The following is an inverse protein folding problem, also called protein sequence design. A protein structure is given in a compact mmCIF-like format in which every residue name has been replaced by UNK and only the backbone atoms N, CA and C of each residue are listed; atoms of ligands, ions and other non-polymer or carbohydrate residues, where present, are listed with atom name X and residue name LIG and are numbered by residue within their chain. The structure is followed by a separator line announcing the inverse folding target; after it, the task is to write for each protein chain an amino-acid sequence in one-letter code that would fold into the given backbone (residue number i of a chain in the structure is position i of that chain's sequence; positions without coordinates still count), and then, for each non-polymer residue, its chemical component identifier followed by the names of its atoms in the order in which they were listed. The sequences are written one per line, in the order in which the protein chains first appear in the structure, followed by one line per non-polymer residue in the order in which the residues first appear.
data_IF_752035342778
#
_entry.id   IF_752035342778
#
_cell.length_a   1.000
_cell.length_b   1.000
_cell.length_c   1.000
_cell.angle_alpha   90.00
_cell.angle_beta   90.00
_cell.angle_gamma   90.00
#
_symmetry.space_group_name_H-M   'P 1'
#
loop_
_entity.id
_entity.type
_entity.pdbx_description
1 polymer ?
#
# COMPACT_ATOMS: atom_id res chain seq x y z
N UNK A 1 16.76 -18.26 39.62
CA UNK A 1 16.39 -16.92 38.62
C UNK A 1 15.16 -16.41 39.28
N UNK A 2 15.63 -14.64 39.87
CA UNK A 2 14.32 -14.30 40.86
C UNK A 2 13.67 -13.38 39.99
N UNK A 3 12.35 -13.38 40.65
CA UNK A 3 11.58 -11.97 40.09
C UNK A 3 12.18 -11.02 39.81
N UNK A 4 12.37 -10.64 38.73
CA UNK A 4 12.23 -9.03 38.35
C UNK A 4 11.32 -7.99 38.02
N UNK A 5 9.93 -9.13 37.98
CA UNK A 5 8.80 -8.10 37.65
C UNK A 5 8.22 -7.34 39.15
N UNK A 6 8.92 -6.10 39.91
CA UNK A 6 8.01 -5.90 40.42
C UNK A 6 7.00 -5.70 41.13
N UNK A 7 6.84 -6.02 42.45
CA UNK A 7 5.35 -5.95 43.14
C UNK A 7 5.18 -4.78 43.01
N UNK A 8 3.21 -4.76 42.31
CA UNK A 8 2.50 -3.29 42.93
C UNK A 8 1.52 -3.22 41.73
N UNK A 9 1.53 -4.63 40.28
CA UNK A 9 -0.29 -4.14 40.68
C UNK A 9 -1.29 -4.97 41.49
N UNK A 10 -1.98 -3.91 41.81
CA UNK A 10 -2.81 -3.97 43.09
C UNK A 10 -4.46 -5.15 42.44
N UNK A 11 -4.84 -5.39 43.07
CA UNK A 11 -6.38 -6.22 42.59
C UNK A 11 -7.09 -5.87 41.89
N UNK A 12 -7.53 -6.41 40.94
CA UNK A 12 -8.47 -6.05 39.71
C UNK A 12 -9.76 -5.66 39.63
N UNK A 13 -10.19 -4.91 41.03
CA UNK A 13 -11.13 -4.03 40.86
C UNK A 13 -11.07 -2.58 41.01
N UNK A 14 -10.88 -2.56 39.64
CA UNK A 14 -10.93 -1.09 39.16
C UNK A 14 -12.21 -1.11 37.44
N UNK A 15 -12.96 -0.07 38.36
CA UNK A 15 -13.94 0.44 37.52
C UNK A 15 -13.33 0.62 35.83
N UNK A 16 -13.94 -0.12 34.96
CA UNK A 16 -13.17 0.39 33.59
C UNK A 16 -13.20 2.15 33.49
N UNK A 17 -12.33 2.72 32.64
CA UNK A 17 -12.01 3.53 32.45
C UNK A 17 -12.99 4.67 31.86
N UNK A 18 -13.68 5.65 32.22
CA UNK A 18 -15.30 6.28 31.72
C UNK A 18 -14.73 8.11 32.26
N UNK A 19 -15.74 8.43 31.50
CA UNK A 19 -16.05 10.12 32.26
C UNK A 19 -17.40 10.50 31.49
N UNK A 20 -18.42 10.34 32.36
CA UNK A 20 -20.07 10.05 32.40
C UNK A 20 -19.85 12.10 31.82
N UNK A 21 -19.38 13.22 32.79
CA UNK A 21 -19.72 14.17 32.43
C UNK A 21 -19.00 14.86 31.75
N UNK A 22 -18.22 14.13 30.73
CA UNK A 22 -17.23 14.52 29.32
C UNK A 22 -18.63 13.96 27.81
N UNK A 23 -18.47 12.83 28.13
CA UNK A 23 -19.94 12.06 27.59
C UNK A 23 -21.62 12.45 27.29
N UNK A 24 -21.63 13.49 28.53
CA UNK A 24 -23.09 14.12 29.10
C UNK A 24 -22.77 15.79 27.74
N UNK A 25 -21.25 16.20 28.38
CA UNK A 25 -21.31 17.16 27.41
C UNK A 25 -20.63 17.55 25.86
N UNK A 26 -20.29 16.29 25.75
CA UNK A 26 -20.13 15.61 23.88
C UNK A 26 -21.41 15.81 23.32
N UNK A 27 -22.31 14.98 24.15
CA UNK A 27 -23.59 14.73 23.28
C UNK A 27 -24.69 16.18 23.15
N UNK A 28 -23.99 16.66 24.59
CA UNK A 28 -25.08 18.13 24.72
C UNK A 28 -24.74 18.93 23.87
N UNK A 29 -23.04 19.51 23.35
CA UNK A 29 -22.59 20.35 22.67
C UNK A 29 -23.37 20.14 21.18
N UNK A 30 -23.48 18.80 20.73
CA UNK A 30 -24.06 18.41 19.21
C UNK A 30 -25.83 18.79 19.26
N UNK A 31 -26.33 18.80 20.58
CA UNK A 31 -28.16 19.36 20.35
C UNK A 31 -27.50 21.06 20.45
N UNK A 32 -26.62 21.58 20.86
CA UNK A 32 -26.97 23.19 21.00
C UNK A 32 -26.22 23.93 19.57
N UNK A 33 -25.13 22.82 19.31
CA UNK A 33 -24.33 23.06 18.01
C UNK A 33 -24.00 22.89 16.66
N UNK A 34 -24.54 23.12 15.63
CA UNK A 34 -24.09 22.14 14.55
C UNK A 34 -22.63 21.99 13.96
N UNK A 35 -21.70 23.02 14.56
CA UNK A 35 -19.89 23.18 14.06
C UNK A 35 -19.54 22.15 15.45
N UNK A 36 -20.52 22.20 16.80
CA UNK A 36 -19.67 21.00 17.48
C UNK A 36 -20.33 19.52 17.49
N UNK A 37 -21.13 19.34 16.84
CA UNK A 37 -21.74 17.85 16.40
C UNK A 37 -20.83 17.48 15.33
N UNK A 38 -20.50 18.34 14.56
CA UNK A 38 -19.41 17.60 13.72
C UNK A 38 -18.11 17.76 14.50
N UNK A 39 -17.70 18.15 14.81
CA UNK A 39 -16.40 18.05 15.53
C UNK A 39 -16.39 16.75 16.66
N UNK A 40 -17.61 16.37 16.70
CA UNK A 40 -17.61 15.41 18.08
C UNK A 40 -18.07 13.96 17.34
N UNK A 41 -18.52 14.15 15.99
CA UNK A 41 -19.04 12.79 15.28
C UNK A 41 -17.53 13.02 14.82
N UNK A 42 -16.78 13.61 14.40
CA UNK A 42 -15.32 12.69 13.91
C UNK A 42 -14.58 12.51 14.70
N UNK A 43 -14.75 13.11 16.04
CA UNK A 43 -13.80 12.64 16.72
C UNK A 43 -13.93 11.20 17.62
N UNK A 44 -15.14 10.69 17.83
CA UNK A 44 -15.61 10.02 18.54
C UNK A 44 -16.72 8.75 18.30
N UNK A 45 -16.30 7.36 18.10
CA UNK A 45 -17.50 6.29 17.84
C UNK A 45 -18.54 6.20 18.27
N UNK A 46 -19.54 5.58 18.33
CA UNK A 46 -20.07 5.56 19.11
C UNK A 46 -20.10 4.20 20.02
N UNK A 47 -18.97 3.46 20.18
CA UNK A 47 -18.24 2.43 20.75
C UNK A 47 -17.17 2.76 21.92
N UNK A 48 -17.34 3.84 21.86
CA UNK A 48 -16.44 4.63 22.82
C UNK A 48 -16.87 5.22 24.10
N UNK A 49 -17.99 5.07 24.18
CA UNK A 49 -18.94 5.91 24.96
C UNK A 49 -18.72 4.66 25.62
N UNK A 50 -19.01 5.15 27.03
CA UNK A 50 -19.36 3.97 28.57
C UNK A 50 -20.49 3.89 28.70
N UNK A 51 -21.89 4.25 28.62
CA UNK A 51 -23.29 4.30 28.61
C UNK A 51 -23.36 4.21 27.57
N UNK A 52 -24.32 2.67 27.24
CA UNK A 52 -25.21 2.60 26.21
C UNK A 52 -26.12 2.85 25.71
N UNK A 53 -27.03 4.11 26.52
CA UNK A 53 -27.55 5.17 26.49
C UNK A 53 -27.01 5.97 25.31
N UNK A 54 -26.32 6.62 26.00
CA UNK A 54 -25.07 7.23 24.81
C UNK A 54 -24.75 6.94 23.65
N UNK A 55 -24.44 5.77 23.65
CA UNK A 55 -24.14 5.13 22.33
C UNK A 55 -25.42 5.44 21.15
N UNK A 56 -26.73 5.07 21.73
CA UNK A 56 -27.60 4.78 21.15
C UNK A 56 -27.78 6.42 20.99
N UNK A 57 -27.80 7.57 21.65
CA UNK A 57 -27.76 8.80 21.17
C UNK A 57 -26.89 9.28 20.23
N UNK A 58 -25.72 8.82 20.62
CA UNK A 58 -24.86 9.69 19.19
C UNK A 58 -25.24 9.06 17.82
N UNK A 59 -25.15 7.56 17.89
CA UNK A 59 -26.30 7.40 16.82
C UNK A 59 -26.88 7.62 16.13
N UNK A 60 -28.24 8.16 16.70
CA UNK A 60 -29.48 8.97 16.31
C UNK A 60 -28.78 10.18 15.97
N UNK A 61 -27.69 11.01 16.59
CA UNK A 61 -27.64 12.54 16.36
C UNK A 61 -26.65 11.92 14.73
N UNK A 62 -25.91 11.36 14.66
CA UNK A 62 -25.09 11.07 13.41
C UNK A 62 -26.45 10.62 12.53
N UNK A 63 -27.33 9.91 12.45
CA UNK A 63 -28.03 9.46 11.72
C UNK A 63 -29.09 10.62 10.83
N UNK A 64 -29.17 11.88 12.38
CA UNK A 64 -30.14 12.99 11.60
C UNK A 64 -28.93 14.11 10.71
N UNK A 65 -27.74 14.24 11.25
CA UNK A 65 -26.29 14.82 10.74
C UNK A 65 -26.75 14.55 9.37
N UNK A 66 -26.41 13.39 8.78
CA UNK A 66 -25.83 12.73 7.36
C UNK A 66 -27.17 12.82 7.32
N UNK A 67 -28.36 12.79 7.46
CA UNK A 67 -29.66 13.27 6.74
C UNK A 67 -29.98 15.25 6.49
N UNK A 68 -28.72 15.48 6.64
CA UNK A 68 -29.19 17.16 6.67
C UNK A 68 -30.25 17.55 7.72
N UNK A 69 -30.69 16.78 8.58
CA UNK A 69 -31.60 17.26 9.41
C UNK A 69 -31.26 18.16 10.48
N UNK A 70 -31.75 19.23 11.23
CA UNK A 70 -31.53 19.60 12.70
C UNK A 70 -31.43 18.47 13.50
N UNK A 71 -29.96 19.31 14.16
CA UNK A 71 -29.56 18.33 15.77
C UNK A 71 -30.19 19.12 16.83
N UNK A 72 -31.24 18.91 17.29
CA UNK A 72 -31.67 19.14 18.76
C UNK A 72 -32.52 18.37 19.41
N UNK A 73 -32.89 19.21 20.40
CA UNK A 73 -33.72 18.08 21.44
C UNK A 73 -34.86 17.63 21.21
N UNK A 74 -35.51 18.26 20.23
CA UNK A 74 -36.91 18.02 19.95
C UNK A 74 -36.82 17.36 18.40
N UNK A 75 -36.00 17.11 17.70
CA UNK A 75 -35.80 16.57 17.15
C UNK A 75 -35.18 15.07 16.76
N UNK A 76 -34.17 15.22 17.81
CA UNK A 76 -33.53 13.82 18.21
C UNK A 76 -34.92 13.37 19.14
N UNK A 77 -35.87 14.02 20.57
CA UNK A 77 -36.48 13.16 20.67
C UNK A 77 -38.08 12.70 19.88
N UNK A 78 -38.24 13.06 18.82
CA UNK A 78 -38.88 12.86 17.72
C UNK A 78 -38.55 11.70 17.37
N UNK A 79 -37.07 11.65 16.80
CA UNK A 79 -36.70 10.79 15.90
C UNK A 79 -36.19 9.12 16.44
N UNK A 80 -35.83 9.51 18.01
CA UNK A 80 -35.60 8.12 19.35
C UNK A 80 -37.26 7.53 19.69
N UNK A 81 -38.20 8.76 19.20
CA UNK A 81 -39.43 7.86 19.72
C UNK A 81 -39.95 7.10 18.56
N UNK A 82 -40.22 7.84 17.26
CA UNK A 82 -40.54 6.68 15.94
C UNK A 82 -39.84 5.54 15.93
N UNK A 83 -38.48 5.39 16.52
CA UNK A 83 -38.03 4.06 16.69
C UNK A 83 -37.90 3.64 17.68
N UNK A 84 -39.05 3.67 19.10
CA UNK A 84 -39.35 3.34 20.29
C UNK A 84 -38.34 2.95 21.05
N UNK A 85 -37.34 3.89 20.95
CA UNK A 85 -35.58 4.07 21.82
C UNK A 85 -35.86 4.78 22.96
N UNK A 86 -36.67 6.13 22.56
CA UNK A 86 -36.67 7.68 23.76
C UNK A 86 -36.85 6.92 24.94
N UNK A 87 -37.47 5.56 25.24
CA UNK A 87 -37.59 5.53 26.82
C UNK A 87 -36.40 4.84 26.97
N UNK A 88 -35.51 4.28 26.37
CA UNK A 88 -34.48 3.42 26.75
C UNK A 88 -33.35 4.65 27.02
N UNK A 89 -33.34 5.99 26.40
CA UNK A 89 -32.23 6.23 26.51
C UNK A 89 -32.80 7.23 27.18
N UNK A 90 -33.53 7.72 28.60
CA UNK A 90 -34.37 8.04 29.46
C UNK A 90 -35.13 9.45 29.07
N UNK A 91 -35.71 9.02 27.93
CA UNK A 91 -36.84 10.05 27.68
C UNK A 91 -36.45 11.83 27.60
N UNK A 92 -37.65 11.82 26.76
CA UNK A 92 -36.97 13.54 26.60
C UNK A 92 -36.23 14.70 27.94
N UNK A 93 -36.78 14.30 29.22
CA UNK A 93 -35.89 14.92 30.29
C UNK A 93 -34.49 14.63 30.46
N UNK A 94 -33.98 13.65 29.43
CA UNK A 94 -32.24 12.99 30.14
C UNK A 94 -31.96 14.13 28.44
N UNK A 95 -32.74 13.83 27.07
CA UNK A 95 -32.37 15.18 26.38
C UNK A 95 -32.07 16.58 26.64
N UNK A 96 -32.91 17.19 27.17
CA UNK A 96 -32.88 18.29 28.21
C UNK A 96 -31.90 18.46 29.10
N UNK A 97 -31.35 17.84 30.31
CA UNK A 97 -30.29 17.31 31.07
C UNK A 97 -29.00 17.26 29.92
N UNK A 98 -29.57 16.58 29.24
CA UNK A 98 -27.76 16.84 28.25
C UNK A 98 -26.96 18.31 28.07
N UNK A 99 -28.21 18.68 27.70
CA UNK A 99 -28.27 20.57 26.80
C UNK A 99 -27.53 21.32 27.78
N UNK A 100 -28.20 20.83 28.94
CA UNK A 100 -27.82 21.68 30.61
C UNK A 100 -26.37 21.67 31.20
N UNK A 101 -26.17 19.97 30.84
CA UNK A 101 -25.13 19.70 31.14
C UNK A 101 -23.72 20.49 30.37
N UNK A 102 -24.08 21.10 29.34
CA UNK A 102 -22.88 21.47 28.73
C UNK A 102 -22.45 23.47 28.89
N UNK A 103 -21.20 23.41 29.46
CA UNK A 103 -20.78 24.78 29.94
C UNK A 103 -21.12 25.95 28.88
N UNK A 104 -20.35 24.92 27.55
CA UNK A 104 -19.91 26.12 26.62
C UNK A 104 -19.83 25.11 25.29
N UNK A 105 -20.92 25.43 24.11
CA UNK A 105 -20.47 24.52 23.06
C UNK A 105 -20.05 24.19 22.42
N UNK A 106 -19.05 25.86 22.27
CA UNK A 106 -17.51 25.13 21.68
C UNK A 106 -16.73 24.47 21.79
N UNK A 107 -16.70 23.46 23.13
CA UNK A 107 -16.09 22.93 23.89
C UNK A 107 -16.00 21.50 23.72
N UNK A 108 -17.48 21.31 22.59
CA UNK A 108 -17.56 19.62 22.31
C UNK A 108 -16.73 18.84 22.31
N UNK A 109 -15.79 19.45 20.97
CA UNK A 109 -14.15 18.55 20.55
C UNK A 109 -13.52 17.99 21.38
N UNK A 110 -13.14 18.69 22.49
CA UNK A 110 -12.68 18.80 23.69
C UNK A 110 -13.24 17.53 24.43
N UNK A 111 -14.37 17.35 25.34
CA UNK A 111 -15.35 16.81 25.77
C UNK A 111 -15.31 15.30 24.63
N UNK A 112 -15.33 15.32 23.36
CA UNK A 112 -15.46 14.30 22.26
C UNK A 112 -13.95 13.70 22.35
N UNK A 113 -12.63 14.19 22.66
CA UNK A 113 -11.52 13.61 22.80
C UNK A 113 -11.16 12.75 24.21
N UNK A 114 -11.70 12.91 25.24
CA UNK A 114 -11.74 12.75 26.63
C UNK A 114 -12.37 11.37 26.67
N UNK A 115 -13.26 11.26 25.41
CA UNK A 115 -14.42 10.36 25.45
C UNK A 115 -14.09 9.06 24.78
N UNK A 116 -13.40 9.77 24.12
CA UNK A 116 -12.27 8.82 22.78
C UNK A 116 -11.01 8.22 23.39
N UNK A 117 -10.11 8.80 24.32
CA UNK A 117 -9.46 8.30 25.14
C UNK A 117 -9.81 7.27 26.22
N UNK A 118 -11.17 7.53 27.09
CA UNK A 118 -11.58 6.21 27.76
C UNK A 118 -12.02 5.14 27.22
N UNK A 119 -12.53 5.55 25.80
CA UNK A 119 -13.07 4.41 24.96
C UNK A 119 -11.62 3.68 24.98
N UNK A 120 -10.82 4.24 24.00
CA UNK A 120 -9.37 3.71 23.60
C UNK A 120 -9.10 2.59 24.73
N UNK A 121 -8.81 3.33 25.96
CA UNK A 121 -8.36 2.61 26.87
C UNK A 121 -9.11 1.21 27.60
N UNK A 122 -10.72 1.24 27.21
CA UNK A 122 -11.40 0.40 27.48
C UNK A 122 -11.24 -1.03 26.37
N UNK A 123 -11.40 -0.36 25.62
CA UNK A 123 -10.89 -1.22 23.93
C UNK A 123 -9.78 -1.74 24.11
N UNK A 124 -8.69 -1.34 24.73
CA UNK A 124 -7.10 -2.41 25.18
C UNK A 124 -7.21 -2.63 26.16
N UNK A 125 -7.74 -2.69 27.53
CA UNK A 125 -8.22 -3.77 28.30
C UNK A 125 -9.13 -4.77 27.92
N UNK A 126 -10.20 -4.91 27.06
CA UNK A 126 -10.47 -5.93 26.51
C UNK A 126 -9.72 -6.60 25.38
N UNK A 127 -9.12 -5.88 24.42
CA UNK A 127 -8.05 -6.89 23.95
C UNK A 127 -7.20 -7.89 24.71
N UNK A 128 -6.19 -7.07 25.83
CA UNK A 128 -5.65 -7.96 26.95
C UNK A 128 -6.13 -8.98 27.24
N UNK A 129 -7.33 -8.53 27.48
CA UNK A 129 -8.65 -10.19 28.14
C UNK A 129 -8.71 -10.89 27.12
N UNK A 130 -9.34 -10.80 25.75
CA UNK A 130 -8.99 -11.38 24.89
C UNK A 130 -7.51 -12.39 24.46
N UNK A 131 -6.66 -11.44 24.76
CA UNK A 131 -5.39 -12.23 24.42
C UNK A 131 -5.16 -13.37 25.35
N UNK A 132 -5.43 -13.01 26.79
CA UNK A 132 -5.31 -13.80 27.98
C UNK A 132 -6.06 -15.17 27.36
N UNK A 133 -7.06 -14.90 27.07
CA UNK A 133 -8.63 -15.73 26.88
C UNK A 133 -7.45 -16.99 25.83
N UNK A 134 -7.10 -16.19 24.38
CA UNK A 134 -6.85 -16.86 24.16
C UNK A 134 -5.57 -17.85 24.23
N UNK A 135 -4.51 -17.28 25.35
CA UNK A 135 -3.83 -18.28 25.25
C UNK A 135 -4.07 -19.25 26.22
N UNK A 136 -4.73 -19.06 26.56
CA UNK A 136 -5.34 -20.20 27.87
C UNK A 136 -6.40 -21.21 26.71
N UNK A 137 -6.98 -20.87 25.57
CA UNK A 137 -7.79 -22.28 24.54
C UNK A 137 -6.92 -23.38 24.27
N UNK A 138 -7.64 -24.34 24.10
CA UNK A 138 -6.70 -25.40 23.94
C UNK A 138 -6.97 -25.41 22.76
N UNK A 139 -7.91 -24.85 21.81
CA UNK A 139 -7.91 -25.16 20.21
C UNK A 139 -7.34 -23.79 19.17
N UNK A 140 -6.73 -24.43 18.28
CA UNK A 140 -6.08 -23.87 17.03
C UNK A 140 -4.39 -23.77 17.17
N UNK A 141 -3.68 -23.43 16.26
CA UNK A 141 -2.61 -23.72 15.97
C UNK A 141 -1.62 -22.35 16.76
N UNK A 142 -0.68 -22.34 17.80
CA UNK A 142 -0.07 -20.99 18.76
C UNK A 142 0.32 -20.36 17.43
N UNK A 143 0.41 -20.58 15.70
CA UNK A 143 1.16 -19.74 15.06
C UNK A 143 0.07 -18.78 14.32
N UNK A 144 -1.19 -19.39 14.40
CA UNK A 144 -2.49 -18.81 14.53
C UNK A 144 -2.97 -17.40 15.51
N UNK A 145 -2.82 -18.08 16.85
CA UNK A 145 -3.19 -17.20 17.72
C UNK A 145 -2.08 -16.00 17.65
N UNK A 146 -0.98 -16.04 17.72
CA UNK A 146 -0.26 -15.21 17.54
C UNK A 146 -0.49 -14.11 16.34
N UNK A 147 -0.43 -15.01 15.16
CA UNK A 147 -1.22 -13.46 14.19
C UNK A 147 -2.63 -13.08 14.07
N UNK A 148 -3.44 -13.68 14.98
CA UNK A 148 -4.86 -13.08 15.09
C UNK A 148 -4.65 -12.07 16.05
N UNK A 149 -3.27 -11.86 17.30
CA UNK A 149 -2.95 -11.42 18.29
C UNK A 149 -2.57 -10.19 17.44
N UNK A 150 -2.10 -10.41 16.54
CA UNK A 150 -1.14 -9.14 16.15
C UNK A 150 -2.13 -8.58 15.62
N UNK A 151 -3.16 -8.73 14.60
CA UNK A 151 -3.99 -8.14 14.07
C UNK A 151 -4.72 -7.59 14.48
N UNK A 152 -5.35 -7.78 15.82
CA UNK A 152 -5.99 -7.64 16.69
C UNK A 152 -5.57 -6.28 17.54
N UNK A 153 -4.23 -6.12 17.62
CA UNK A 153 -3.78 -4.85 18.04
C UNK A 153 -3.52 -3.98 16.98
N UNK A 154 -3.16 -4.34 15.74
CA UNK A 154 -3.44 -2.91 14.80
C UNK A 154 -4.48 -2.76 14.75
N UNK A 155 -5.64 -3.35 14.15
CA UNK A 155 -6.70 -3.03 14.21
C UNK A 155 -7.10 -2.00 15.40
N UNK A 156 -7.12 -1.93 17.25
CA UNK A 156 -7.16 -1.11 17.98
C UNK A 156 -5.94 -0.07 17.51
N UNK A 157 -4.89 -0.20 17.12
CA UNK A 157 -4.01 1.09 16.62
C UNK A 157 -4.71 1.55 15.83
N UNK A 158 -5.80 1.03 14.61
CA UNK A 158 -5.85 2.08 13.77
C UNK A 158 -7.07 2.85 14.22
N UNK A 159 -7.84 2.36 15.34
CA UNK A 159 -8.79 3.54 16.11
C UNK A 159 -8.17 4.65 16.52
N UNK A 160 -7.18 4.87 16.75
CA UNK A 160 -6.22 6.04 17.67
C UNK A 160 -6.65 7.20 16.82
N UNK A 161 -6.81 6.84 15.24
CA UNK A 161 -7.25 8.49 14.79
C UNK A 161 -5.86 9.48 14.18
N UNK A 162 -4.88 8.62 13.93
CA UNK A 162 -3.85 9.48 13.47
C UNK A 162 -3.39 9.11 12.22
N UNK A 163 -5.23 9.46 11.50
CA UNK A 163 -5.33 9.75 10.15
C UNK A 163 -4.49 11.26 9.91
N UNK A 164 -4.10 11.63 8.70
CA UNK A 164 -4.00 12.99 8.21
C UNK A 164 -4.71 14.24 8.52
N UNK A 165 -4.60 14.70 9.88
CA UNK A 165 -5.72 16.06 10.22
C UNK A 165 -5.01 16.79 9.18
N UNK A 166 -4.15 16.74 8.14
CA UNK A 166 -3.95 17.73 7.39
C UNK A 166 -4.99 19.06 6.58
N UNK A 167 -5.03 20.34 7.39
CA UNK A 167 -6.42 20.61 6.67
C UNK A 167 -6.09 20.69 5.20
N UNK A 168 -7.18 21.05 4.17
CA UNK A 168 -7.31 21.12 2.84
C UNK A 168 -6.67 22.60 2.74
N UNK A 169 -5.56 22.49 1.60
CA UNK A 169 -5.18 23.85 1.18
C UNK A 169 -5.98 24.30 0.16
N UNK A 170 -5.68 25.67 -0.10
CA UNK A 170 -6.34 26.32 -1.12
C UNK A 170 -4.80 26.04 -2.49
N UNK A 171 -5.84 25.96 -3.39
CA UNK A 171 -5.23 25.88 -4.55
C UNK A 171 -4.25 26.42 -5.35
N UNK A 172 -4.62 27.69 -5.00
CA UNK A 172 -3.50 28.90 -5.38
C UNK A 172 -2.23 28.97 -4.23
N UNK A 173 -2.12 27.83 -2.90
CA UNK A 173 -1.52 28.26 -2.31
C UNK A 173 -0.54 26.51 -2.76
N UNK A 174 -1.07 25.26 -2.93
CA UNK A 174 -0.78 24.35 -3.29
C UNK A 174 0.31 24.06 -4.57
N UNK A 175 -0.30 24.98 -5.40
CA UNK A 175 0.31 25.16 -7.01
C UNK A 175 2.09 25.80 -6.23
N UNK A 176 2.01 26.93 -5.63
CA UNK A 176 3.36 27.33 -5.27
C UNK A 176 4.35 26.68 -4.41
N UNK A 177 4.03 25.21 -4.07
CA UNK A 177 4.94 24.48 -3.87
C UNK A 177 5.76 24.13 -4.82
N UNK A 178 7.37 23.57 -4.31
CA UNK A 178 8.75 23.18 -5.56
C UNK A 178 7.93 22.40 -6.01
N UNK A 179 7.87 21.47 -7.13
CA UNK A 179 7.38 20.31 -7.71
C UNK A 179 9.19 19.77 -7.52
N UNK A 180 8.98 19.07 -6.55
CA UNK A 180 10.40 17.77 -6.45
C UNK A 180 10.49 16.80 -6.48
N UNK A 181 11.01 15.92 -7.41
CA UNK A 181 10.37 14.17 -7.29
C UNK A 181 11.40 13.89 -6.85
N UNK A 182 10.99 13.07 -5.92
CA UNK A 182 11.55 12.07 -4.74
C UNK A 182 11.51 10.66 -5.56
N UNK A 183 12.87 10.99 -6.68
CA UNK A 183 13.57 10.05 -7.46
C UNK A 183 14.62 8.66 -6.29
N UNK A 184 13.94 7.69 -6.47
CA UNK A 184 14.74 6.06 -6.21
C UNK A 184 16.02 6.45 -7.26
N UNK A 185 15.15 6.25 -8.28
CA UNK A 185 16.36 6.29 -9.18
C UNK A 185 15.65 7.33 -10.22
N UNK A 186 17.23 8.22 -10.15
CA UNK A 186 16.98 9.46 -11.24
C UNK A 186 16.19 9.30 -12.33
N UNK A 187 15.13 10.10 -12.84
CA UNK A 187 14.76 10.07 -14.21
C UNK A 187 13.69 8.36 -14.59
N UNK A 188 13.45 7.65 -13.94
CA UNK A 188 13.11 6.44 -14.05
C UNK A 188 12.18 5.92 -12.90
N UNK A 189 12.53 6.33 -11.66
CA UNK A 189 11.43 5.65 -10.69
C UNK A 189 11.54 6.40 -9.65
N UNK A 190 10.36 6.76 -8.97
CA UNK A 190 10.06 7.49 -7.63
C UNK A 190 9.61 6.47 -6.48
N UNK A 191 9.95 6.97 -5.84
CA UNK A 191 9.16 6.69 -4.05
C UNK A 191 7.84 6.65 -4.38
N UNK A 192 7.17 5.68 -3.87
CA UNK A 192 5.53 5.55 -4.26
C UNK A 192 5.01 4.94 -5.52
N UNK A 193 6.07 4.86 -6.73
CA UNK A 193 5.94 4.39 -7.65
C UNK A 193 5.42 2.71 -8.06
N UNK A 194 4.35 2.28 -8.56
CA UNK A 194 3.86 1.05 -8.97
C UNK A 194 4.38 0.58 -10.35
N UNK A 195 5.15 -0.07 -10.11
CA UNK A 195 5.28 -0.54 -11.99
C UNK A 195 5.20 -2.23 -12.06
N UNK A 196 4.75 -2.34 -13.39
CA UNK A 196 4.49 -3.75 -14.02
C UNK A 196 5.12 -4.04 -15.13
N UNK A 197 5.72 -5.13 -15.05
CA UNK A 197 6.32 -5.54 -16.52
C UNK A 197 6.49 -6.46 -17.06
N UNK A 198 5.72 -6.61 -18.37
CA UNK A 198 5.00 -7.70 -19.17
C UNK A 198 5.48 -8.23 -20.21
N UNK A 199 5.72 -9.75 -20.50
CA UNK A 199 5.99 -10.26 -21.65
C UNK A 199 5.48 -11.43 -22.25
N UNK A 200 5.45 -11.93 -22.89
CA UNK A 200 5.91 -13.52 -23.22
C UNK A 200 6.79 -14.10 -22.54
N UNK A 201 6.30 -15.90 -22.15
CA UNK A 201 6.97 -16.65 -21.45
C UNK A 201 8.43 -16.39 -22.29
N UNK A 202 9.85 -16.19 -21.51
CA UNK A 202 11.05 -16.60 -22.41
C UNK A 202 11.43 -14.91 -22.88
N UNK A 203 10.53 -13.80 -22.51
CA UNK A 203 10.70 -13.07 -22.95
C UNK A 203 11.46 -12.05 -22.56
N UNK A 204 12.24 -12.64 -21.34
CA UNK A 204 13.46 -11.91 -20.66
C UNK A 204 13.09 -11.06 -19.56
N UNK A 205 11.56 -10.83 -18.84
CA UNK A 205 11.11 -10.14 -17.87
C UNK A 205 11.89 -10.53 -16.38
N UNK A 206 11.84 -11.45 -15.86
CA UNK A 206 12.87 -11.96 -14.63
C UNK A 206 13.96 -11.56 -14.49
N UNK A 207 14.97 -11.87 -16.35
CA UNK A 207 16.39 -11.34 -16.18
C UNK A 207 16.08 -9.80 -15.93
N UNK A 208 15.09 -9.11 -16.42
CA UNK A 208 15.40 -7.69 -16.50
C UNK A 208 15.19 -7.56 -14.96
N UNK A 209 14.63 -7.82 -13.98
CA UNK A 209 14.45 -7.34 -12.86
C UNK A 209 15.02 -8.04 -11.82
N UNK A 210 15.41 -8.78 -12.13
CA UNK A 210 17.10 -9.95 -11.42
C UNK A 210 18.30 -8.38 -11.55
N UNK A 211 18.13 -8.40 -13.17
CA UNK A 211 19.34 -7.17 -13.33
C UNK A 211 19.18 -5.84 -12.64
N UNK A 212 17.59 -5.41 -12.75
CA UNK A 212 17.57 -3.92 -11.95
C UNK A 212 17.75 -3.83 -10.53
N UNK A 213 17.75 -5.18 -9.88
CA UNK A 213 17.43 -5.73 -8.28
C UNK A 213 19.20 -5.56 -8.18
N UNK A 214 20.06 -5.95 -8.65
CA UNK A 214 21.77 -5.94 -8.59
C UNK A 214 22.32 -4.49 -8.87
N UNK A 215 21.54 -4.47 -9.98
CA UNK A 215 22.69 -2.41 -10.49
C UNK A 215 22.21 -1.65 -9.78
N UNK A 216 20.99 -1.70 -8.86
CA UNK A 216 20.01 -0.75 -8.16
C UNK A 216 21.36 -0.56 -7.06
N UNK A 217 20.88 -1.68 -6.04
CA UNK A 217 21.45 -2.07 -5.41
C UNK A 217 22.93 -1.70 -5.51
N UNK A 218 23.65 -2.47 -6.39
CA UNK A 218 25.39 -1.67 -6.10
C UNK A 218 25.60 -0.46 -6.44
N UNK A 219 24.36 0.46 -7.03
CA UNK A 219 24.49 1.93 -7.12
C UNK A 219 25.48 2.07 -8.95
N UNK A 220 24.46 0.81 -9.97
CA UNK A 220 24.82 1.06 -11.32
C UNK A 220 23.64 1.36 -11.84
N UNK A 221 23.40 2.05 -12.68
CA UNK A 221 22.04 2.49 -13.66
C UNK A 221 21.68 1.47 -14.29
N UNK A 222 20.69 1.09 -14.19
CA UNK A 222 20.33 -0.22 -14.65
C UNK A 222 20.22 -0.47 -16.34
N UNK A 223 20.12 0.53 -17.03
CA UNK A 223 20.55 0.43 -18.66
C UNK A 223 21.71 0.87 -19.07
N UNK A 224 22.14 1.97 -18.37
CA UNK A 224 23.30 2.49 -18.71
C UNK A 224 24.26 2.59 -17.80
N UNK A 225 24.50 0.99 -18.12
CA UNK A 225 25.48 0.09 -17.37
C UNK A 225 27.20 0.85 -16.93
N UNK A 226 27.49 1.76 -17.66
CA UNK A 226 28.54 3.01 -17.51
C UNK A 226 28.08 3.98 -16.56
N UNK A 227 27.34 4.26 -16.23
CA UNK A 227 26.65 5.67 -15.44
C UNK A 227 26.64 4.91 -13.93
N UNK A 228 26.76 5.63 -12.65
CA UNK A 228 26.57 5.48 -11.33
C UNK A 228 25.33 6.01 -10.47
N UNK A 229 24.87 5.51 -9.94
CA UNK A 229 23.85 5.98 -8.91
C UNK A 229 23.83 5.86 -8.01
N UNK A 230 23.49 6.51 -6.65
CA UNK A 230 23.57 6.31 -5.19
C UNK A 230 22.66 4.81 -5.44
N UNK A 231 22.93 3.94 -4.59
CA UNK A 231 23.05 2.93 -4.42
C UNK A 231 21.59 2.50 -3.47
N UNK A 232 20.69 1.64 -3.61
CA UNK A 232 19.50 1.42 -2.92
C UNK A 232 19.53 0.56 -1.93
N UNK A 233 17.95 0.21 -0.99
CA UNK A 233 18.03 -0.81 -0.54
C UNK A 233 17.11 -1.55 -1.80
N UNK A 234 17.25 -2.80 -1.94
CA UNK A 234 16.42 -3.21 -2.59
C UNK A 234 15.68 -4.72 -2.15
N UNK A 235 14.91 -4.96 -1.54
CA UNK A 235 13.79 -5.90 -1.27
C UNK A 235 13.41 -7.20 -2.90
N UNK A 236 13.94 -8.05 -2.52
CA UNK A 236 13.52 -9.14 -3.59
C UNK A 236 12.32 -10.57 -3.03
N UNK A 237 11.40 -10.79 -3.51
CA UNK A 237 10.53 -11.93 -3.03
C UNK A 237 9.88 -12.21 -4.30
N UNK A 238 10.80 -13.50 -4.56
CA UNK A 238 10.97 -14.52 -5.74
C UNK A 238 10.00 -15.41 -5.30
N UNK A 239 8.50 -15.53 -5.77
CA UNK A 239 7.39 -16.10 -5.60
C UNK A 239 7.23 -17.51 -6.61
N UNK A 240 8.24 -17.90 -7.72
CA UNK A 240 8.00 -18.73 -8.18
C UNK A 240 9.57 -19.42 -8.31
N UNK A 241 10.56 -18.80 -7.84
CA UNK A 241 12.26 -19.74 -7.77
C UNK A 241 12.50 -20.04 -6.72
N UNK A 242 12.94 -21.57 -6.48
CA UNK A 242 13.63 -21.74 -5.44
C UNK A 242 15.09 -21.33 -5.51
N UNK A 243 15.38 -21.22 -4.21
CA UNK A 243 16.65 -20.91 -3.82
C UNK A 243 17.71 -21.23 -4.68
N UNK A 244 18.13 -22.53 -4.91
CA UNK A 244 19.39 -23.23 -5.60
C UNK A 244 19.41 -22.28 -6.72
N UNK A 245 18.02 -22.09 -7.67
CA UNK A 245 17.77 -21.36 -9.24
C UNK A 245 17.99 -20.34 -8.74
N UNK A 246 17.61 -19.27 -7.87
CA UNK A 246 18.10 -17.81 -7.67
C UNK A 246 19.45 -17.71 -7.45
N UNK A 247 20.00 -18.30 -6.56
CA UNK A 247 21.28 -18.54 -6.24
C UNK A 247 22.25 -18.60 -7.78
N UNK A 248 21.75 -19.56 -8.60
CA UNK A 248 22.50 -19.53 -9.89
C UNK A 248 22.30 -18.06 -10.89
N UNK A 249 21.17 -17.67 -10.54
CA UNK A 249 21.21 -16.19 -11.84
C UNK A 249 21.13 -14.94 -11.47
N UNK A 250 21.38 -14.93 -9.92
CA UNK A 250 22.08 -13.26 -9.08
C UNK A 250 23.48 -13.65 -9.32
N UNK A 251 24.19 -15.03 -8.93
CA UNK A 251 26.06 -14.79 -9.06
C UNK A 251 26.42 -14.15 -10.53
N UNK A 252 26.15 -14.63 -11.29
CA UNK A 252 26.40 -13.31 -13.22
C UNK A 252 26.41 -12.38 -12.68
N UNK A 253 25.07 -11.61 -12.36
CA UNK A 253 24.94 -9.96 -12.02
C UNK A 253 25.72 -9.66 -10.56
N UNK A 254 26.41 -9.93 -9.73
CA UNK A 254 26.65 -10.01 -8.73
C UNK A 254 28.36 -9.95 -9.46
N UNK A 255 28.69 -11.02 -9.98
CA UNK A 255 30.09 -10.96 -10.24
C UNK A 255 30.27 -9.52 -11.76
N UNK A 256 29.68 -9.25 -12.57
CA UNK A 256 29.30 -8.55 -13.07
C UNK A 256 29.59 -6.77 -12.33
N UNK A 257 28.83 -6.73 -11.31
CA UNK A 257 29.13 -5.49 -10.78
C UNK A 257 30.21 -5.46 -9.96
N UNK A 258 30.88 -6.26 -9.26
CA UNK A 258 32.36 -6.45 -8.70
C UNK A 258 33.24 -5.98 -9.91
N UNK A 259 32.86 -6.78 -11.20
CA UNK A 259 33.97 -5.87 -12.15
C UNK A 259 33.93 -4.47 -12.41
N UNK A 260 32.82 -4.12 -11.98
CA UNK A 260 32.89 -2.69 -12.55
C UNK A 260 33.53 -1.73 -11.33
N UNK A 261 33.91 -2.50 -10.37
CA UNK A 261 34.33 -2.17 -8.72
C UNK A 261 32.69 -1.39 -7.81
N UNK A 262 31.84 -1.45 -8.27
CA UNK A 262 31.07 -1.65 -7.64
C UNK A 262 30.14 -2.95 -7.02
N UNK A 263 30.71 -3.60 -5.90
CA UNK A 263 29.73 -4.56 -5.85
C UNK A 263 28.44 -4.11 -4.73
N UNK A 264 27.77 -5.07 -4.53
CA UNK A 264 26.74 -4.86 -4.05
C UNK A 264 26.67 -5.08 -2.34
N UNK A 265 26.57 -4.21 -1.36
CA UNK A 265 27.10 -4.41 -0.22
C UNK A 265 25.96 -4.90 0.93
N UNK A 266 26.49 -5.50 2.20
CA UNK A 266 25.56 -6.09 3.27
C UNK A 266 24.55 -4.92 3.62
N UNK A 267 23.30 -5.36 3.36
CA UNK A 267 22.14 -4.41 4.07
C UNK A 267 21.88 -3.80 2.76
N UNK A 268 22.18 -3.95 1.28
CA UNK A 268 21.55 -3.65 0.93
C UNK A 268 21.06 -4.15 -1.06
N UNK A 269 21.04 -5.58 -0.36
CA UNK A 269 20.07 -6.29 -1.29
C UNK A 269 19.42 -7.41 -0.59
N UNK A 270 18.05 -7.56 0.36
CA UNK A 270 17.49 -8.74 0.66
C UNK A 270 17.05 -10.18 -0.56
N UNK A 271 16.80 -10.89 -0.50
CA UNK A 271 16.32 -12.12 -1.37
C UNK A 271 15.14 -13.03 -0.14
N UNK A 272 13.66 -13.18 -0.27
CA UNK A 272 13.13 -14.38 -0.01
C UNK A 272 12.70 -15.11 -1.30
N UNK A 273 12.80 -16.52 -0.98
CA UNK A 273 12.27 -17.42 -2.42
C UNK A 273 11.26 -17.96 -1.40
N UNK A 274 10.12 -18.00 -2.17
CA UNK A 274 8.34 -18.73 -1.77
C UNK A 274 8.24 -19.35 -3.09
N UNK A 275 8.97 -20.64 -3.66
CA UNK A 275 8.43 -21.54 -4.80
C UNK A 275 6.93 -21.56 -4.39
N UNK A 276 6.63 -21.96 -3.46
CA UNK A 276 4.97 -22.42 -3.43
C UNK A 276 4.23 -21.33 -3.50
N UNK A 277 4.26 -19.80 -3.82
CA UNK A 277 3.59 -18.46 -4.14
C UNK A 277 3.55 -18.41 -2.55
N UNK A 278 2.37 -17.05 -2.76
CA UNK A 278 2.18 -16.54 -1.55
C UNK A 278 0.72 -15.96 -1.85
N UNK A 279 -0.18 -16.17 -0.75
CA UNK A 279 -1.68 -16.20 -0.80
C UNK A 279 -2.21 -14.95 -0.07
N UNK A 280 -1.92 -13.51 -0.62
CA UNK A 280 -1.93 -12.33 -0.02
C UNK A 280 -3.40 -11.97 0.41
N UNK A 281 -4.27 -12.95 0.19
CA UNK A 281 -5.56 -12.51 0.54
C UNK A 281 -6.01 -13.17 1.94
N UNK A 282 -5.02 -14.13 2.44
CA UNK A 282 -4.59 -15.13 3.70
C UNK A 282 -3.71 -13.76 4.55
N UNK A 283 -4.54 -14.03 6.26
CA UNK A 283 -3.76 -13.18 7.09
C UNK A 283 -2.39 -13.56 7.53
N UNK A 284 -1.79 -14.87 7.07
CA UNK A 284 -0.36 -15.46 7.28
C UNK A 284 0.52 -14.80 6.77
N UNK A 285 0.22 -15.05 5.26
CA UNK A 285 0.89 -14.35 3.74
C UNK A 285 1.29 -12.67 3.90
N UNK A 286 -0.04 -12.01 4.26
CA UNK A 286 -0.01 -10.67 4.11
C UNK A 286 0.91 -10.83 5.54
N UNK A 287 0.84 -10.51 6.51
CA UNK A 287 1.59 -10.41 7.78
C UNK A 287 3.16 -10.80 7.86
N UNK A 288 3.55 -12.30 6.85
CA UNK A 288 4.78 -12.37 6.32
C UNK A 288 5.63 -11.19 6.14
N UNK A 289 4.52 -10.95 4.67
CA UNK A 289 5.64 -9.65 3.88
C UNK A 289 5.61 -8.59 4.29
N UNK A 290 4.83 -8.53 4.96
CA UNK A 290 4.81 -6.82 5.86
C UNK A 290 6.15 -7.09 6.92
N UNK A 291 6.39 -7.93 7.72
CA UNK A 291 7.12 -8.50 8.72
C UNK A 291 8.59 -7.76 7.80
N UNK A 292 8.70 -8.42 6.55
CA UNK A 292 10.22 -8.38 5.89
C UNK A 292 10.20 -6.63 5.34
N UNK A 293 9.41 -6.44 4.53
CA UNK A 293 9.25 -4.59 4.56
C UNK A 293 9.68 -3.93 5.64
N UNK A 294 8.95 -4.14 6.79
CA UNK A 294 9.00 -3.90 8.20
C UNK A 294 10.68 -3.55 8.55
N UNK A 295 10.96 -4.76 8.80
CA UNK A 295 12.87 -5.27 9.03
C UNK A 295 13.45 -4.75 8.46
N UNK A 296 13.52 -4.53 7.05
CA UNK A 296 14.38 -4.16 6.10
C UNK A 296 14.40 -2.90 5.83
N UNK A 297 13.18 -2.58 5.19
CA UNK A 297 13.17 -1.19 5.28
C UNK A 297 13.43 -0.63 3.51
N UNK A 298 13.00 -1.33 2.38
CA UNK A 298 13.29 -1.16 1.48
C UNK A 298 13.35 0.27 0.28
N UNK A 299 14.22 0.84 -0.07
CA UNK A 299 13.53 2.04 -1.33
C UNK A 299 12.70 1.26 -2.75
N UNK A 300 13.04 -0.17 -3.05
CA UNK A 300 12.63 -0.98 -4.25
C UNK A 300 12.13 -2.25 -3.34
N UNK A 301 10.65 -2.52 -3.60
CA UNK A 301 9.99 -3.97 -3.65
C UNK A 301 9.67 -4.35 -4.87
N UNK A 302 10.78 -6.18 -4.91
CA UNK A 302 10.28 -6.40 -6.29
C UNK A 302 9.58 -8.05 -5.73
N UNK A 303 8.55 -7.97 -5.83
CA UNK A 303 7.41 -8.60 -5.86
C UNK A 303 6.86 -9.63 -7.12
N UNK A 304 6.78 -11.04 -6.90
CA UNK A 304 6.05 -12.40 -7.91
C UNK A 304 6.73 -12.91 -8.65
N UNK A 305 6.41 -13.52 -9.77
CA UNK A 305 4.85 -12.54 -10.58
C UNK A 305 3.90 -12.52 -9.63
N UNK A 306 2.55 -11.77 -10.47
CA UNK A 306 1.52 -11.32 -10.12
C UNK A 306 0.36 -12.58 -9.67
N UNK A 307 0.47 -13.79 -10.62
CA UNK A 307 -0.35 -14.89 -10.67
C UNK A 307 0.08 -15.76 -9.59
N UNK A 308 1.24 -15.44 -8.68
CA UNK A 308 1.80 -16.03 -7.70
C UNK A 308 1.31 -15.66 -6.34
N UNK A 309 0.49 -14.49 -6.14
CA UNK A 309 -0.06 -13.59 -5.05
C UNK A 309 -0.95 -14.02 -4.41
N UNK A 310 -1.92 -14.72 -5.38
CA UNK A 310 -3.61 -15.44 -4.88
C UNK A 310 -3.44 -16.61 -5.18
N UNK A 311 -4.31 -17.48 -4.70
CA UNK A 311 -4.87 -18.74 -5.08
C UNK A 311 -5.80 -18.99 -6.24
N UNK A 312 -6.50 -18.07 -5.97
CA UNK A 312 -7.58 -18.08 -6.97
C UNK A 312 -7.52 -17.67 -8.56
N UNK A 313 -8.64 -17.53 -8.83
CA UNK A 313 -9.15 -17.22 -10.31
C UNK A 313 -8.33 -15.69 -10.64
N UNK A 314 -7.35 -15.60 -11.48
CA UNK A 314 -6.79 -14.17 -12.05
C UNK A 314 -7.38 -13.67 -12.55
N UNK A 315 -8.70 -13.67 -12.91
CA UNK A 315 -9.30 -12.88 -13.16
C UNK A 315 -10.57 -12.04 -12.16
N UNK A 316 -10.20 -12.76 -11.25
CA UNK A 316 -11.24 -12.17 -10.15
C UNK A 316 -10.74 -10.71 -9.76
N UNK A 317 -11.51 -9.69 -9.92
CA UNK A 317 -11.36 -8.50 -9.04
C UNK A 317 -11.34 -8.11 -8.07
N UNK A 318 -11.80 -9.03 -7.23
CA UNK A 318 -12.12 -8.76 -5.52
C UNK A 318 -10.95 -9.11 -5.18
N UNK A 319 -9.85 -10.72 -5.85
CA UNK A 319 -8.87 -11.35 -5.48
C UNK A 319 -8.02 -10.17 -5.63
N UNK A 320 -7.88 -9.53 -6.82
CA UNK A 320 -7.04 -8.58 -6.65
C UNK A 320 -6.87 -7.49 -6.70
N UNK A 321 -7.88 -6.96 -5.84
CA UNK A 321 -8.16 -5.68 -4.93
C UNK A 321 -7.57 -6.05 -3.49
N UNK A 322 -7.67 -7.41 -3.46
CA UNK A 322 -7.31 -7.58 -1.61
C UNK A 322 -5.82 -7.50 -1.82
N UNK A 323 -5.33 -8.35 -3.13
CA UNK A 323 -4.08 -8.57 -2.95
C UNK A 323 -3.36 -6.60 -3.06
N UNK A 324 -4.06 -6.01 -4.33
CA UNK A 324 -3.14 -4.55 -4.59
C UNK A 324 -3.18 -3.76 -3.00
N UNK A 325 -4.19 -3.78 -2.02
CA UNK A 325 -4.04 -3.40 -0.74
C UNK A 325 -3.25 -3.28 -0.36
N UNK A 326 -3.00 -5.23 -0.07
CA UNK A 326 -1.80 -5.55 1.25
C UNK A 326 -0.21 -4.67 0.50
N UNK A 327 -0.34 -4.74 -1.05
CA UNK A 327 0.41 -3.94 -2.01
C UNK A 327 0.84 -2.61 -1.67
N UNK A 328 0.03 -2.01 -1.35
CA UNK A 328 -0.46 -0.70 -1.22
C UNK A 328 0.10 0.03 0.34
N UNK A 329 -0.22 -1.25 1.30
CA UNK A 329 0.02 -1.16 3.03
C UNK A 329 1.68 -1.19 2.83
N UNK A 330 1.83 -2.21 2.26
CA UNK A 330 3.66 -2.71 1.98
C UNK A 330 4.77 -1.44 1.47
N UNK A 331 3.84 -0.78 0.40
CA UNK A 331 4.46 0.59 -0.32
C UNK A 331 4.93 1.74 1.11
N UNK A 332 3.22 1.63 1.48
CA UNK A 332 3.39 2.98 2.33
C UNK A 332 3.97 3.35 3.39
N UNK A 333 4.15 1.63 3.97
CA UNK A 333 5.21 1.42 5.52
C UNK A 333 6.29 1.89 5.54
N UNK A 334 6.72 1.58 4.04
CA UNK A 334 8.68 1.69 3.81
C UNK A 334 9.02 2.28 2.91
N UNK A 335 7.74 3.98 2.31
CA UNK A 335 7.78 4.49 1.66
C UNK A 335 8.24 4.36 0.31
N UNK A 336 8.11 2.68 -0.44
CA UNK A 336 8.87 2.29 -1.10
C UNK A 336 8.47 2.37 -2.47
N UNK A 337 9.13 2.20 -3.85
CA UNK A 337 8.43 1.47 -4.75
C UNK A 337 8.02 0.02 -5.35
N UNK A 338 7.01 -0.05 -6.03
CA UNK A 338 6.64 -1.80 -6.40
C UNK A 338 6.79 -1.78 -7.49
N UNK A 339 7.73 -3.06 -7.72
CA UNK A 339 8.33 -3.55 -9.12
C UNK A 339 7.48 -4.95 -9.25
N UNK A 340 6.52 -5.50 -10.40
CA UNK A 340 6.35 -6.99 -10.39
C UNK A 340 6.58 -7.42 -11.71
N UNK A 341 6.67 -8.58 -11.82
CA UNK A 341 6.35 -8.74 -13.25
C UNK A 341 4.82 -9.75 -13.71
N UNK A 342 4.26 -10.03 -14.56
CA UNK A 342 3.20 -10.57 -15.03
C UNK A 342 3.37 -11.12 -16.75
N UNK A 343 2.60 -12.11 -17.03
CA UNK A 343 2.36 -12.50 -18.33
C UNK A 343 1.74 -11.55 -19.03
N UNK A 344 1.85 -11.38 -20.38
CA UNK A 344 1.15 -11.14 -21.65
C UNK A 344 0.45 -12.51 -21.94
N UNK A 345 -1.01 -12.10 -22.48
CA UNK A 345 -1.58 -12.99 -23.18
C UNK A 345 -1.57 -14.05 -24.20
N UNK A 346 -1.39 -15.46 -24.02
CA UNK A 346 -1.47 -15.84 -25.98
C UNK A 346 -1.65 -15.51 -26.94
N UNK A 347 -1.41 -15.48 -27.70
CA UNK A 347 -2.02 -15.15 -29.46
C UNK A 347 -2.80 -16.31 -29.46
N UNK A 348 -4.11 -15.52 -29.98
CA UNK A 348 -5.10 -16.35 -30.12
C UNK A 348 -5.58 -15.89 -32.14
N UNK A 349 -4.56 -16.14 -33.42
CA UNK A 349 -5.14 -15.56 -34.55
C UNK A 349 -3.50 -15.25 -35.27
N UNK A 350 -3.38 -15.54 -36.66
CA UNK A 350 -2.21 -15.26 -37.53
C UNK A 350 -2.55 -13.74 -37.76
N UNK A 351 -1.18 -13.02 -37.32
CA UNK A 351 -1.08 -11.68 -38.15
C UNK A 351 -1.17 -10.48 -37.25
N UNK A 352 -1.80 -10.49 -35.78
CA UNK A 352 -2.03 -9.86 -35.27
C UNK A 352 -1.02 -9.37 -33.68
N UNK A 353 0.00 -8.17 -33.42
CA UNK A 353 0.81 -7.96 -32.26
C UNK A 353 0.24 -8.73 -31.15
N UNK A 354 0.94 -9.39 -30.20
CA UNK A 354 0.31 -9.83 -29.34
C UNK A 354 0.68 -8.53 -28.18
N UNK A 355 -0.60 -8.68 -27.20
CA UNK A 355 -1.08 -7.63 -26.67
C UNK A 355 -0.07 -7.12 -25.42
N UNK A 356 0.44 -6.58 -24.70
CA UNK A 356 1.60 -6.25 -23.60
C UNK A 356 1.04 -5.97 -22.93
N UNK A 357 -0.60 -5.45 -22.73
CA UNK A 357 -1.06 -5.96 -21.40
C UNK A 357 -0.56 -7.37 -20.49
N UNK A 358 -1.08 -7.19 -18.71
CA UNK A 358 -0.88 -8.38 -18.20
C UNK A 358 -1.92 -9.17 -18.61
N UNK A 359 -2.01 -10.44 -18.33
CA UNK A 359 -2.53 -11.56 -17.94
C UNK A 359 -3.67 -11.33 -16.61
N UNK A 360 -5.25 -11.67 -16.46
CA UNK A 360 -6.01 -11.37 -15.12
C UNK A 360 -6.68 -10.55 -14.94
N UNK A 361 -7.00 -10.12 -14.03
CA UNK A 361 -8.05 -9.06 -13.60
C UNK A 361 -7.18 -7.46 -14.12
N UNK A 362 -8.35 -7.02 -14.50
CA UNK A 362 -8.42 -5.60 -15.37
C UNK A 362 -7.80 -4.39 -14.46
N UNK A 363 -8.03 -4.49 -13.29
CA UNK A 363 -7.61 -4.03 -12.13
C UNK A 363 -6.08 -4.13 -12.10
N UNK A 364 -5.12 -4.84 -12.73
CA UNK A 364 -3.80 -4.77 -12.84
C UNK A 364 -3.29 -3.42 -14.28
N UNK A 365 -4.05 -3.91 -14.77
CA UNK A 365 -4.00 -2.55 -15.93
C UNK A 365 -4.40 -1.22 -15.85
N UNK A 366 -4.88 -0.88 -14.28
CA UNK A 366 -5.56 0.50 -13.72
C UNK A 366 -4.51 0.87 -12.59
N UNK A 367 -3.99 0.09 -11.46
CA UNK A 367 -3.55 -0.14 -10.63
C UNK A 367 -2.21 0.36 -10.52
N UNK A 368 -1.15 -0.18 -11.68
CA UNK A 368 -0.08 0.49 -11.54
C UNK A 368 0.15 2.09 -12.40
N UNK A 369 1.13 3.25 -12.06
CA UNK A 369 1.35 4.40 -12.33
C UNK A 369 2.02 3.67 -13.71
N UNK A 370 3.06 3.02 -14.01
CA UNK A 370 3.80 2.85 -15.10
C UNK A 370 3.74 1.03 -15.62
N UNK A 371 3.41 1.01 -17.00
CA UNK A 371 3.22 -0.47 -17.30
C UNK A 371 4.21 -0.85 -18.67
N UNK A 372 4.95 -1.52 -17.98
CA UNK A 372 6.05 -1.63 -19.49
C UNK A 372 6.15 -2.84 -19.95
N UNK A 373 5.86 -3.37 -21.49
CA UNK A 373 6.10 -4.79 -21.88
C UNK A 373 7.61 -4.56 -22.90
N UNK A 374 7.91 -5.95 -22.64
CA UNK A 374 8.74 -6.54 -24.05
C UNK A 374 8.30 -7.09 -25.04
N UNK A 375 8.71 -6.60 -26.17
CA UNK A 375 8.78 -7.16 -27.52
C UNK A 375 9.70 -7.57 -28.14
N UNK A 376 10.24 -8.67 -29.22
CA UNK A 376 11.02 -9.07 -29.90
C UNK A 376 11.17 -7.62 -30.84
N UNK A 377 12.49 -7.47 -31.26
CA UNK A 377 12.52 -6.42 -32.05
C UNK A 377 12.71 -7.48 -33.72
N UNK A 378 11.46 -7.10 -34.86
CA UNK A 378 11.13 -7.84 -35.69
C UNK A 378 12.62 -7.22 -36.66
N UNK A 379 13.41 -7.20 -36.77
CA UNK A 379 14.03 -6.78 -37.88
C UNK A 379 14.92 -8.00 -38.89
N UNK A 380 14.73 -8.47 -39.68
CA UNK A 380 14.73 -9.59 -40.89
C UNK A 380 16.66 -9.50 -41.68
N UNK A 381 16.58 -8.28 -40.92
CA UNK A 381 18.25 -7.72 -41.39
C UNK A 381 19.62 -7.91 -40.67
N UNK A 382 18.90 -7.45 -38.94
CA UNK A 382 19.74 -7.89 -38.02
C UNK A 382 20.25 -9.39 -37.98
N UNK A 383 19.71 -11.14 -38.51
CA UNK A 383 20.10 -11.79 -38.62
C UNK A 383 21.55 -12.04 -39.51
N UNK A 384 22.07 -11.29 -40.47
CA UNK A 384 22.80 -11.00 -41.49
C UNK A 384 24.15 -10.24 -40.44
N UNK A 385 24.01 -9.82 -39.81
CA UNK A 385 25.33 -8.97 -39.47
C UNK A 385 26.02 -9.81 -38.32
N UNK A 386 26.23 -11.06 -38.04
CA UNK A 386 26.84 -11.94 -37.33
C UNK A 386 26.49 -11.78 -35.70
N UNK A 387 25.97 -10.90 -35.29
CA UNK A 387 25.94 -10.06 -33.76
C UNK A 387 24.97 -10.57 -33.14
N UNK A 388 24.24 -11.70 -33.05
CA UNK A 388 22.88 -12.76 -32.50
C UNK A 388 22.43 -11.66 -31.52
N UNK A 389 22.53 -10.81 -30.98
CA UNK A 389 22.24 -9.78 -29.82
C UNK A 389 20.57 -9.65 -30.11
N UNK A 390 19.87 -10.71 -29.61
CA UNK A 390 18.59 -10.78 -29.15
C UNK A 390 17.64 -9.21 -28.78
N UNK A 391 17.89 -8.22 -29.26
CA UNK A 391 17.18 -6.70 -29.24
C UNK A 391 15.41 -6.82 -28.61
N UNK A 392 14.98 -6.53 -27.30
CA UNK A 392 14.01 -5.60 -27.44
C UNK A 392 13.38 -4.76 -27.31
N UNK A 393 12.08 -4.71 -27.85
CA UNK A 393 11.64 -3.04 -27.52
C UNK A 393 10.90 -3.19 -26.31
N UNK A 394 11.58 -2.09 -25.71
CA UNK A 394 10.39 -1.77 -24.15
C UNK A 394 9.53 -0.57 -24.43
N UNK A 395 8.39 -1.17 -24.28
CA UNK A 395 6.98 -0.50 -24.75
C UNK A 395 5.98 0.38 -23.25
N UNK A 396 5.74 1.12 -23.43
CA UNK A 396 4.94 1.80 -22.30
C UNK A 396 3.26 1.12 -22.83
N UNK A 397 2.55 0.69 -21.85
CA UNK A 397 1.42 0.52 -21.71
C UNK A 397 0.17 0.92 -21.28
N UNK A 398 0.88 1.78 -20.10
CA UNK A 398 0.81 2.53 -19.37
C UNK A 398 1.45 3.79 -18.81
N UNK A 399 1.58 4.77 -18.39
CA UNK A 399 2.19 5.94 -17.52
C UNK A 399 2.95 6.67 -19.16
N UNK A 400 2.42 7.03 -19.98
CA UNK A 400 3.07 7.33 -20.95
C UNK A 400 3.06 9.21 -20.87
N UNK A 401 2.56 9.67 -19.75
CA UNK A 401 2.23 11.15 -19.72
C UNK A 401 3.30 11.64 -19.02
N UNK A 402 4.25 11.03 -18.51
CA UNK A 402 5.52 11.51 -17.50
C UNK A 402 6.54 11.53 -18.29
N UNK A 403 7.60 12.43 -18.29
CA UNK A 403 8.95 12.65 -18.62
C UNK A 403 10.00 12.01 -18.02
N UNK A 404 9.76 10.38 -18.07
CA UNK A 404 10.76 9.53 -17.67
C UNK A 404 11.69 8.44 -18.92
N UNK A 405 12.92 8.79 -18.17
CA UNK A 405 13.82 8.04 -19.38
C UNK A 405 14.09 6.92 -19.37
N UNK A 406 12.77 6.13 -19.62
CA UNK A 406 12.67 4.92 -19.77
C UNK A 406 13.76 4.22 -21.31
N UNK A 407 14.13 3.56 -21.53
CA UNK A 407 14.48 3.01 -22.55
C UNK A 407 13.59 2.79 -24.12
N UNK A 408 13.83 2.78 -24.91
CA UNK A 408 13.17 2.54 -26.31
C UNK A 408 13.22 1.04 -26.08
N UNK A 409 14.80 1.02 -26.56
CA UNK A 409 15.47 -0.63 -27.03
C UNK A 409 16.49 -1.36 -26.18
N UNK A 410 16.19 -2.29 -26.16
CA UNK A 410 17.27 -2.94 -24.84
C UNK A 410 17.36 -4.25 -25.74
N UNK A 411 19.04 -4.69 -25.39
CA UNK A 411 19.80 -5.57 -26.28
C UNK A 411 20.47 -6.43 -24.69
N UNK A 412 20.68 -7.79 -25.54
CA UNK A 412 21.92 -8.50 -24.67
C UNK A 412 23.29 -7.93 -24.94
N UNK A 413 23.80 -7.34 -23.69
CA UNK A 413 25.29 -6.99 -23.46
C UNK A 413 26.09 -7.81 -23.26
N UNK A 414 27.41 -8.12 -23.05
CA UNK A 414 28.64 -9.19 -22.66
C UNK A 414 28.13 -9.31 -21.17
N UNK A 415 28.25 -8.19 -20.17
CA UNK A 415 28.45 -8.33 -19.03
C UNK A 415 27.07 -8.67 -18.36
N UNK A 416 26.20 -7.56 -19.11
CA UNK A 416 24.83 -7.50 -18.53
C UNK A 416 24.08 -8.26 -19.51
N UNK A 417 22.72 -8.88 -18.95
CA UNK A 417 21.36 -9.28 -19.46
C UNK A 417 21.23 -8.56 -20.58
N UNK A 418 20.47 -7.08 -20.24
CA UNK A 418 20.19 -5.91 -20.89
C UNK A 418 20.95 -4.95 -20.67
N UNK A 419 20.96 -4.04 -22.11
CA UNK A 419 21.64 -2.57 -21.70
C UNK A 419 20.59 -1.83 -23.08
N UNK A 420 20.80 -0.93 -22.82
CA UNK A 420 19.65 0.50 -23.70
C UNK A 420 20.73 0.39 -25.18
N UNK A 421 19.96 0.45 -26.15
CA UNK A 421 20.55 0.33 -27.40
C UNK A 421 19.54 1.79 -28.17
N UNK A 422 20.12 2.15 -29.43
CA UNK A 422 19.22 2.83 -30.44
C UNK A 422 19.71 2.20 -31.64
N UNK A 423 18.43 1.63 -31.98
CA UNK A 423 18.90 1.07 -33.42
C UNK A 423 19.31 2.08 -34.67
N UNK A 424 20.44 1.65 -35.52
CA UNK A 424 20.82 2.32 -36.10
C UNK A 424 19.45 2.49 -37.49
N UNK A 425 19.06 3.84 -37.46
CA UNK A 425 18.43 4.02 -38.53
C UNK A 425 19.07 3.72 -39.94
N UNK A 426 18.72 2.80 -40.98
CA UNK A 426 19.58 2.45 -41.98
C UNK A 426 18.86 3.56 -43.17
N UNK A 427 17.83 4.55 -43.06
CA UNK A 427 17.18 5.31 -43.40
C UNK A 427 18.01 7.02 -43.66
N UNK A 428 18.76 6.95 -42.31
CA UNK A 428 19.83 8.32 -42.47
C UNK A 428 20.57 8.14 -43.51
N UNK A 429 20.94 6.89 -44.08
CA UNK A 429 22.03 6.82 -45.20
C UNK A 429 21.74 7.23 -46.85
N UNK A 430 20.14 6.74 -47.05
CA UNK A 430 19.51 7.45 -48.35
C UNK A 430 19.37 9.07 -48.25
N UNK A 431 20.12 10.03 -48.86
CA UNK A 431 20.06 11.08 -48.95
C UNK A 431 19.24 11.32 -49.98
N UNK A 432 17.67 11.80 -49.56
CA UNK A 432 17.29 12.40 -50.65
C UNK A 432 16.48 13.93 -49.79
N UNK A 433 17.67 15.18 -50.25
CA UNK A 433 16.54 16.40 -49.32
C UNK A 433 15.47 16.78 -50.05
N UNK A 434 14.20 16.72 -49.37
CA UNK A 434 13.40 17.37 -50.13
C UNK A 434 13.09 18.49 -49.09
N UNK A 435 13.38 19.74 -49.67
CA UNK A 435 13.17 21.23 -48.74
C UNK A 435 11.44 21.43 -49.55
N UNK A 436 10.94 21.53 -48.61
CA UNK A 436 8.70 21.97 -48.67
C UNK A 436 8.57 21.91 -47.49
N UNK A 437 8.64 22.99 -46.98
CA UNK A 437 7.29 24.15 -46.43
C UNK A 437 6.78 23.40 -45.38
N UNK A 438 6.58 24.84 -44.19
CA UNK A 438 5.73 24.83 -43.47
C UNK A 438 4.58 24.48 -43.32
N UNK A 439 3.97 24.14 -42.14
CA UNK A 439 2.96 24.64 -41.15
C UNK A 439 3.11 24.17 -39.93
#
# INVERSE_FOLDING_TARGET
MTDEFGPDFPPFERKPPNDIDAEKSALGSCLMSQRACAEVLAAVAPEAYYKPQHATIHRAIADLFVAGQPVDQITLGKYLADRGELSKVGGQSYLVELVQSVPTPGTGGWYADIVQDRGLRRALIELGTRLVQMGYSPDGETSELIERAVTMSRELRDRTGDEDDMPTEDILDFVQHEDTYDWIVPGLIERMDRLILTAGEGGGKSVLLRQMAVTLAAGVHPFETWKTIDPIKVLVLDCENGEAASRRKFRPLLAAADSLELPVRRGQFHIRCRPEGLDLTRPQDRSWVMRRVEDFNPDLLIIGPIYRLHAGDPNSEELARKVSVVLDEARATAGCAVFMEAHSPHHNGFGQHRTLRPVGSSLWMRWPEFGFGLRPVEDEKSAEDGDGARGRRFMPWRGMRDERAWPQFIKQGEKWPWISYRPIDTNEFTGHSETGAIW
#
